data_IF_316901421167
#
_entry.id   IF_316901421167
#
_cell.length_a   1.000
_cell.length_b   1.000
_cell.length_c   1.000
_cell.angle_alpha   90.00
_cell.angle_beta   90.00
_cell.angle_gamma   90.00
#
_symmetry.space_group_name_H-M   'P 1'
#
loop_
_entity.id
_entity.type
_entity.pdbx_description
1 polymer ?
#
# COMPACT_ATOMS: atom_id res chain seq x y z
N UNK A 1 11.32 -5.46 27.88
CA UNK A 1 10.87 -5.78 26.43
C UNK A 1 11.10 -5.84 25.51
N UNK A 2 10.91 -6.13 24.52
CA UNK A 2 11.82 -5.16 23.05
C UNK A 2 10.48 -4.33 23.21
N UNK A 3 11.04 -3.08 22.80
CA UNK A 3 9.86 -1.82 22.09
C UNK A 3 9.34 -2.33 20.40
N UNK A 4 8.18 -2.13 20.47
CA UNK A 4 7.46 -2.19 19.19
C UNK A 4 7.99 -1.16 18.50
N UNK A 5 8.44 -1.16 17.42
CA UNK A 5 9.05 -0.07 16.32
C UNK A 5 8.24 -0.20 15.02
N UNK A 6 7.26 -0.80 14.62
CA UNK A 6 6.91 -0.81 13.59
C UNK A 6 5.73 -1.97 13.57
N UNK A 7 4.30 -2.12 14.02
CA UNK A 7 3.56 -2.74 13.76
C UNK A 7 1.63 -2.61 13.73
N UNK A 8 1.02 -2.85 12.76
CA UNK A 8 -0.35 -3.26 12.45
C UNK A 8 -1.34 -4.06 13.20
N UNK A 9 -2.17 -4.15 13.77
CA UNK A 9 -3.43 -5.09 14.14
C UNK A 9 -3.97 -5.01 13.16
N UNK A 10 -4.37 -5.50 12.11
CA UNK A 10 -5.41 -5.64 11.31
C UNK A 10 -6.66 -7.07 11.11
N UNK A 11 -7.95 -6.75 11.73
CA UNK A 11 -9.31 -7.22 11.75
C UNK A 11 -9.63 -7.24 11.42
N UNK A 12 -10.65 -7.91 9.84
CA UNK A 12 -11.64 -7.31 9.11
C UNK A 12 -12.28 -8.62 8.62
N UNK A 13 -13.41 -8.29 8.02
CA UNK A 13 -14.32 -9.45 6.97
C UNK A 13 -13.16 -9.39 5.57
N UNK A 14 -13.50 -10.48 4.77
CA UNK A 14 -12.36 -10.24 3.35
C UNK A 14 -13.41 -10.04 2.43
N UNK A 15 -13.25 -8.44 2.16
CA UNK A 15 -13.87 -7.90 0.79
C UNK A 15 -13.47 -8.50 -0.59
N UNK A 16 -12.61 -8.52 -0.40
CA UNK A 16 -11.43 -8.58 -1.63
C UNK A 16 -10.36 -9.06 -1.60
N UNK A 17 -9.74 -10.27 -2.52
CA UNK A 17 -8.37 -10.68 -2.78
C UNK A 17 -8.43 -10.64 -4.14
N UNK A 18 -7.16 -9.93 -4.48
CA UNK A 18 -6.09 -10.13 -5.60
C UNK A 18 -4.93 -10.38 -5.84
N UNK A 19 -5.08 -11.85 -6.51
CA UNK A 19 -3.73 -12.38 -6.56
C UNK A 19 -3.09 -12.21 -7.92
N UNK A 20 -1.80 -11.77 -7.72
CA UNK A 20 -0.82 -11.93 -9.09
C UNK A 20 0.20 -12.55 -9.05
N UNK A 21 -0.04 -13.61 -9.89
CA UNK A 21 1.49 -14.48 -10.23
C UNK A 21 2.51 -13.54 -11.39
N UNK A 22 3.39 -13.67 -11.10
CA UNK A 22 4.71 -13.36 -11.69
C UNK A 22 6.00 -13.94 -11.61
N UNK A 23 6.57 -13.66 -12.50
CA UNK A 23 8.32 -14.59 -12.52
C UNK A 23 9.31 -13.06 -12.62
N UNK A 24 10.09 -13.16 -11.14
CA UNK A 24 11.37 -11.91 -11.10
C UNK A 24 12.08 -12.17 -11.89
N UNK A 25 13.17 -10.88 -11.95
CA UNK A 25 14.02 -10.56 -12.65
C UNK A 25 15.13 -12.07 -12.80
N UNK A 26 15.23 -12.82 -11.71
CA UNK A 26 16.30 -14.00 -11.44
C UNK A 26 15.40 -15.25 -12.16
N UNK A 27 14.46 -14.92 -12.67
CA UNK A 27 13.41 -16.34 -13.44
C UNK A 27 12.70 -17.16 -11.84
N UNK A 28 12.59 -16.95 -10.76
CA UNK A 28 11.82 -17.44 -9.76
C UNK A 28 10.62 -16.65 -9.73
N UNK A 29 9.64 -17.40 -9.37
CA UNK A 29 8.09 -17.37 -9.53
C UNK A 29 7.52 -16.92 -8.14
N UNK A 30 6.40 -15.81 -7.92
CA UNK A 30 6.59 -15.25 -7.21
C UNK A 30 5.18 -14.68 -7.01
N UNK A 31 4.14 -14.65 -6.09
CA UNK A 31 3.12 -14.40 -5.93
C UNK A 31 2.81 -13.05 -4.88
N UNK A 32 2.14 -11.88 -5.63
CA UNK A 32 1.74 -11.17 -4.58
C UNK A 32 0.44 -10.95 -4.93
N UNK A 33 -0.35 -10.63 -3.09
CA UNK A 33 -1.57 -10.44 -2.63
C UNK A 33 -2.13 -9.49 -2.51
N UNK A 34 -3.30 -8.92 -2.57
CA UNK A 34 -3.46 -7.54 -2.23
C UNK A 34 -5.29 -7.55 -1.13
N UNK A 35 -5.19 -7.83 -0.21
CA UNK A 35 -6.45 -8.01 0.67
C UNK A 35 -7.09 -6.88 0.70
N UNK A 36 -8.19 -6.67 0.47
CA UNK A 36 -9.29 -5.13 0.93
C UNK A 36 -10.21 -5.81 2.06
N UNK A 37 -9.66 -5.87 3.52
CA UNK A 37 -10.57 -5.82 4.32
C UNK A 37 -11.95 -4.75 5.05
N UNK A 38 -12.94 -5.11 5.16
CA UNK A 38 -13.65 -4.58 5.73
C UNK A 38 -13.73 -4.67 7.24
N UNK A 39 -13.35 -3.41 7.82
CA UNK A 39 -12.89 -3.08 9.17
C UNK A 39 -14.55 -2.19 9.58
N UNK A 40 -15.47 -2.34 10.00
CA UNK A 40 -16.30 -1.08 10.18
C UNK A 40 -16.78 -0.94 9.02
N UNK A 41 -16.69 0.91 8.79
CA UNK A 41 -16.94 1.53 7.48
C UNK A 41 -15.80 1.58 6.97
N UNK A 42 -14.47 1.10 7.15
CA UNK A 42 -13.26 1.04 6.23
C UNK A 42 -13.02 -0.05 5.65
N UNK A 43 -12.34 -0.09 4.70
CA UNK A 43 -11.87 -0.81 3.23
C UNK A 43 -9.94 -0.80 3.53
N UNK A 44 -9.48 -1.51 4.51
CA UNK A 44 -8.10 -1.32 4.77
C UNK A 44 -7.12 -2.29 3.32
N UNK A 45 -6.58 -1.78 3.16
CA UNK A 45 -5.47 -2.32 2.01
C UNK A 45 -4.32 -3.44 2.84
N UNK A 46 -4.35 -4.55 2.65
CA UNK A 46 -2.90 -5.05 3.60
C UNK A 46 -2.17 -5.93 2.45
N UNK A 47 -1.18 -5.75 1.76
CA UNK A 47 -0.43 -5.97 0.62
C UNK A 47 0.93 -7.38 1.12
N UNK A 48 0.64 -8.48 0.51
CA UNK A 48 1.78 -9.30 0.64
C UNK A 48 2.17 -9.92 -0.31
N UNK A 49 3.90 -10.21 -0.12
CA UNK A 49 4.38 -10.88 -1.29
C UNK A 49 5.26 -12.17 -0.64
N UNK A 50 5.14 -13.21 -1.64
CA UNK A 50 6.03 -14.65 -1.18
C UNK A 50 6.34 -15.37 -2.58
N UNK A 51 7.74 -15.57 -2.54
CA UNK A 51 7.84 -16.74 -3.72
C UNK A 51 7.30 -18.00 -3.61
N UNK A 52 6.82 -18.31 -5.02
CA UNK A 52 6.39 -19.84 -4.87
C UNK A 52 7.27 -20.85 -4.12
N UNK A 53 8.12 -21.08 -4.62
CA UNK A 53 8.91 -21.68 -4.07
C UNK A 53 10.09 -21.75 -2.76
N UNK A 54 10.83 -22.56 -1.55
CA UNK A 54 11.88 -22.27 -0.90
C UNK A 54 13.27 -22.02 -2.18
N UNK A 55 14.09 -21.59 -1.44
CA UNK A 55 15.48 -22.00 -2.26
C UNK A 55 15.77 -23.45 -2.45
N UNK A 56 15.28 -24.69 -1.71
CA UNK A 56 15.35 -26.24 -1.74
C UNK A 56 14.57 -26.17 -2.76
N UNK A 57 13.76 -25.35 -3.78
CA UNK A 57 12.97 -26.14 -4.42
C UNK A 57 11.14 -26.51 -3.88
N UNK A 58 11.09 -26.51 -2.68
CA UNK A 58 9.99 -26.48 -2.37
C UNK A 58 9.08 -25.72 -1.94
N UNK A 59 8.00 -25.76 -1.88
CA UNK A 59 6.77 -25.01 -2.02
C UNK A 59 6.99 -24.38 -0.56
N UNK A 60 6.92 -22.99 -0.20
CA UNK A 60 6.93 -22.31 0.22
C UNK A 60 5.42 -21.87 0.99
N UNK A 61 6.11 -22.23 2.89
CA UNK A 61 4.77 -21.74 3.19
C UNK A 61 3.79 -20.68 2.79
N UNK A 62 4.35 -19.43 2.81
CA UNK A 62 3.28 -18.54 2.17
C UNK A 62 2.64 -18.53 1.13
N UNK A 63 3.10 -19.09 -0.11
CA UNK A 63 2.54 -19.37 -1.28
C UNK A 63 1.18 -19.85 -0.97
N UNK A 64 1.28 -21.72 -0.22
CA UNK A 64 0.95 -22.47 0.06
C UNK A 64 -0.60 -21.91 1.31
N UNK A 65 -0.42 -21.13 1.92
CA UNK A 65 -1.21 -20.40 2.84
C UNK A 65 -2.13 -19.39 1.90
N UNK A 66 -1.66 -18.80 1.23
CA UNK A 66 -2.16 -18.04 -0.30
C UNK A 66 -2.88 -18.83 -0.57
N UNK A 67 -2.41 -19.76 -1.64
CA UNK A 67 -3.05 -20.70 -2.18
C UNK A 67 -4.60 -21.09 -1.54
N UNK A 68 -4.19 -21.68 -0.55
CA UNK A 68 -5.36 -22.33 0.32
C UNK A 68 -6.64 -21.13 0.75
N UNK A 69 -6.35 -20.16 1.04
CA UNK A 69 -6.88 -18.87 1.12
C UNK A 69 -8.27 -18.52 -0.01
N UNK A 70 -6.88 -18.30 -1.52
CA UNK A 70 -7.63 -18.38 -2.46
C UNK A 70 -8.64 -19.40 -2.99
N UNK A 71 -8.63 -20.47 -3.10
CA UNK A 71 -9.34 -21.75 -3.18
C UNK A 71 -10.62 -22.17 -2.43
N UNK A 72 -10.11 -21.99 -1.31
CA UNK A 72 -11.10 -22.26 -0.03
C UNK A 72 -11.69 -20.97 0.88
N UNK A 73 -10.80 -20.38 0.85
CA UNK A 73 -11.41 -18.89 1.76
C UNK A 73 -12.92 -17.99 1.40
N UNK A 74 -13.65 -17.62 1.63
CA UNK A 74 -14.71 -16.75 1.78
C UNK A 74 -14.75 -15.43 1.56
N UNK A 75 -14.74 -14.88 0.48
CA UNK A 75 -14.55 -12.97 -0.15
C UNK A 75 -15.77 -12.91 -0.95
N UNK A 76 -16.45 -11.41 -1.12
CA UNK A 76 -16.69 -11.01 -1.51
C UNK A 76 -16.78 -11.39 -3.10
N UNK A 77 -15.26 -10.97 -3.56
CA UNK A 77 -14.33 -10.85 -4.57
C UNK A 77 -13.28 -11.34 -4.87
N UNK A 78 -13.14 -12.44 -5.66
CA UNK A 78 -11.43 -13.07 -5.78
C UNK A 78 -11.26 -12.59 -6.93
N UNK A 79 -9.96 -12.16 -7.26
CA UNK A 79 -9.36 -12.19 -8.54
C UNK A 79 -8.01 -12.60 -9.19
N UNK A 80 -7.77 -13.50 -9.75
CA UNK A 80 -6.31 -14.03 -10.31
C UNK A 80 -5.77 -13.65 -11.21
N UNK A 81 -4.77 -12.94 -11.33
CA UNK A 81 -3.86 -11.99 -12.60
C UNK A 81 -2.81 -13.09 -12.83
N UNK A 82 -2.80 -13.36 -14.33
CA UNK A 82 -1.38 -14.39 -14.42
C UNK A 82 -0.99 -13.83 -15.75
N UNK A 83 0.28 -13.99 -15.72
CA UNK A 83 1.11 -13.15 -17.13
C UNK A 83 1.09 -14.60 -17.89
N UNK A 84 0.47 -14.07 -19.17
CA UNK A 84 0.56 -15.52 -19.63
C UNK A 84 1.84 -15.33 -21.13
N UNK A 85 1.46 -16.55 -21.82
CA UNK A 85 2.83 -17.09 -22.50
C UNK A 85 3.44 -15.43 -23.54
N UNK A 86 2.50 -14.66 -23.82
CA UNK A 86 2.49 -13.62 -24.75
C UNK A 86 3.00 -12.38 -23.49
N UNK A 87 3.01 -12.65 -22.05
CA UNK A 87 3.21 -11.41 -21.60
C UNK A 87 1.52 -10.57 -21.46
N UNK A 88 0.83 -11.59 -21.45
CA UNK A 88 -0.64 -10.77 -21.71
C UNK A 88 -1.11 -11.26 -20.25
N UNK A 89 -1.90 -10.11 -19.51
CA UNK A 89 -2.23 -10.09 -18.10
C UNK A 89 -3.83 -10.50 -18.42
N UNK A 90 -3.83 -12.23 -18.08
CA UNK A 90 -5.22 -13.21 -17.43
C UNK A 90 -5.70 -12.54 -16.38
N UNK A 91 -6.84 -12.77 -16.34
CA UNK A 91 -7.83 -11.86 -15.06
C UNK A 91 -8.70 -12.85 -14.95
N UNK A 92 -8.70 -13.81 -14.05
CA UNK A 92 -10.42 -14.41 -13.74
C UNK A 92 -10.94 -13.59 -12.70
N UNK A 93 -11.65 -13.70 -12.60
CA UNK A 93 -12.59 -12.32 -11.55
C UNK A 93 -14.34 -13.09 -11.32
N UNK A 94 -14.35 -13.20 -9.67
CA UNK A 94 -14.99 -13.80 -9.35
C UNK A 94 -16.16 -13.69 -8.54
N UNK A 95 -17.23 -13.67 -8.20
CA UNK A 95 -17.71 -13.27 -6.58
C UNK A 95 -18.57 -14.28 -6.32
N UNK A 96 -17.70 -14.83 -4.56
CA UNK A 96 -18.12 -15.75 -3.97
C UNK A 96 -19.08 -16.12 -3.17
N UNK A 97 -19.65 -14.46 -2.51
CA UNK A 97 -20.20 -14.92 -1.40
C UNK A 97 -20.79 -13.28 -1.90
N UNK A 98 -22.36 -13.32 -1.10
CA UNK A 98 -23.06 -11.92 -1.40
C UNK A 98 -23.39 -11.11 -0.52
N UNK A 99 -22.99 -11.32 0.31
CA UNK A 99 -23.05 -10.67 2.12
C UNK A 99 -21.75 -10.70 2.80
N UNK A 100 -21.31 -9.60 3.23
CA UNK A 100 -19.51 -9.40 3.94
C UNK A 100 -19.76 -10.06 5.08
N UNK A 101 -20.55 -10.27 5.81
CA UNK A 101 -21.18 -11.13 7.25
C UNK A 101 -20.57 -12.49 6.76
N UNK A 102 -20.65 -13.12 5.57
CA UNK A 102 -20.21 -14.41 5.19
C UNK A 102 -19.64 -14.53 4.82
N UNK A 103 -18.55 -13.25 4.92
CA UNK A 103 -17.08 -13.45 4.35
C UNK A 103 -16.04 -14.27 5.49
N UNK A 104 -14.99 -14.72 5.31
CA UNK A 104 -13.84 -14.76 6.31
C UNK A 104 -13.44 -13.57 6.93
N UNK A 105 -13.29 -14.57 7.97
CA UNK A 105 -12.83 -12.94 9.26
C UNK A 105 -11.54 -13.12 9.29
N UNK A 106 -10.12 -12.50 8.76
CA UNK A 106 -8.94 -12.24 8.77
C UNK A 106 -8.35 -11.65 9.85
N UNK A 107 -7.15 -12.17 10.31
CA UNK A 107 -5.98 -11.44 10.98
C UNK A 107 -4.86 -11.42 10.24
N UNK A 108 -4.35 -9.67 10.59
CA UNK A 108 -3.00 -9.56 10.90
C UNK A 108 -2.58 -8.99 11.33
N UNK A 109 -1.15 -9.53 11.97
CA UNK A 109 -0.85 -9.42 13.51
C UNK A 109 0.85 -9.53 13.41
N UNK A 110 1.24 -8.39 14.50
CA UNK A 110 2.91 -8.47 14.95
C UNK A 110 2.82 -9.16 16.02
N UNK A 111 2.00 -9.88 16.63
CA UNK A 111 2.07 -10.44 17.86
C UNK A 111 2.15 -12.39 17.45
N UNK A 112 3.17 -12.96 18.08
CA UNK A 112 3.41 -14.02 18.60
C UNK A 112 4.82 -14.74 17.18
N UNK A 113 4.95 -15.82 16.82
CA UNK A 113 5.44 -15.98 15.99
C UNK A 113 5.07 -15.78 14.21
N UNK A 114 4.17 -14.84 14.50
CA UNK A 114 4.01 -14.12 12.77
C UNK A 114 4.10 -12.75 12.94
N UNK A 115 5.21 -12.58 12.72
CA UNK A 115 5.83 -11.41 13.06
C UNK A 115 6.14 -10.47 11.62
N UNK A 116 4.84 -9.97 10.93
CA UNK A 116 4.82 -8.99 9.76
C UNK A 116 3.74 -8.81 9.57
N UNK A 117 3.00 -7.65 10.31
CA UNK A 117 1.89 -6.51 10.04
C UNK A 117 2.37 -5.63 10.37
N UNK A 118 2.95 -4.65 9.29
CA UNK A 118 3.74 -3.29 9.42
C UNK A 118 3.31 -2.15 8.23
N UNK A 119 3.80 -0.84 8.64
CA UNK A 119 3.15 0.31 7.77
C UNK A 119 4.97 0.00 7.08
N UNK A 120 4.75 0.54 5.60
CA UNK A 120 5.83 0.40 4.99
C UNK A 120 5.72 1.23 3.86
N UNK A 121 7.05 2.54 3.56
CA UNK A 121 6.87 3.62 2.45
C UNK A 121 7.03 2.89 1.23
N UNK A 122 6.37 2.88 0.16
CA UNK A 122 5.60 3.06 -0.79
C UNK A 122 6.69 3.87 -2.03
N UNK A 123 7.87 4.14 -2.51
CA UNK A 123 8.38 4.79 -3.32
C UNK A 123 8.14 4.43 -4.72
N UNK A 124 7.74 5.46 -5.83
CA UNK A 124 7.68 5.18 -7.65
C UNK A 124 7.46 6.64 -8.12
N UNK A 125 8.25 6.19 -9.18
CA UNK A 125 8.13 7.60 -10.08
C UNK A 125 6.82 7.51 -10.84
N UNK A 126 6.07 8.42 -10.80
CA UNK A 126 4.82 8.70 -12.00
C UNK A 126 5.47 10.19 -12.31
N UNK A 127 5.15 9.89 -13.76
CA UNK A 127 5.11 11.66 -14.91
C UNK A 127 6.89 12.47 -14.36
N UNK A 128 7.53 11.51 -13.67
CA UNK A 128 8.73 12.06 -13.43
C UNK A 128 8.66 12.77 -11.88
N UNK A 129 8.08 12.63 -11.27
CA UNK A 129 7.63 13.19 -10.12
C UNK A 129 8.15 11.90 -9.39
N UNK A 130 8.66 11.70 -8.08
CA UNK A 130 8.72 10.95 -6.99
C UNK A 130 7.60 10.92 -5.93
N UNK A 131 7.05 10.08 -5.86
CA UNK A 131 5.56 9.53 -5.12
C UNK A 131 6.35 8.72 -4.49
N UNK A 132 5.72 9.08 -2.79
CA UNK A 132 5.66 8.45 -1.52
C UNK A 132 4.68 8.11 -1.24
N UNK A 133 4.10 6.92 -0.70
CA UNK A 133 2.62 6.43 -0.35
C UNK A 133 2.79 5.49 0.95
N UNK A 134 2.21 5.26 1.90
CA UNK A 134 2.44 4.66 3.25
C UNK A 134 1.31 2.91 2.43
N UNK A 135 1.78 2.24 2.87
CA UNK A 135 1.15 0.82 2.79
C UNK A 135 1.65 0.48 3.53
N UNK A 136 0.30 -0.90 3.85
CA UNK A 136 0.46 -1.77 5.15
C UNK A 136 0.81 -3.27 4.58
N UNK A 137 2.15 -3.70 4.66
CA UNK A 137 2.25 -4.90 4.25
C UNK A 137 2.46 -6.30 5.37
N UNK A 138 1.79 -7.10 5.00
CA UNK A 138 1.41 -8.58 6.08
C UNK A 138 2.43 -9.73 5.21
N UNK A 139 2.69 -10.77 6.32
CA UNK A 139 3.30 -12.06 6.13
C UNK A 139 2.06 -13.17 6.51
N UNK A 140 1.26 -13.55 6.08
CA UNK A 140 0.66 -14.78 6.92
C UNK A 140 -0.65 -14.36 7.60
N UNK A 141 -1.57 -14.18 6.64
CA UNK A 141 -2.90 -13.68 6.91
C UNK A 141 -3.52 -15.44 7.27
N UNK A 142 -4.37 -14.77 9.00
CA UNK A 142 -4.91 -16.05 9.63
C UNK A 142 -6.44 -16.01 9.85
N UNK A 143 -7.17 -17.22 9.10
CA UNK A 143 -8.52 -17.04 9.71
C UNK A 143 -9.13 -17.10 11.13
N UNK A 144 -9.58 -16.50 11.21
CA UNK A 144 -9.89 -16.32 12.58
C UNK A 144 -11.11 -17.45 12.76
N UNK A 145 -10.96 -17.84 14.09
CA UNK A 145 -11.66 -18.75 14.47
C UNK A 145 -12.70 -18.62 15.10
N UNK A 146 -14.08 -17.99 14.60
CA UNK A 146 -14.90 -17.37 15.71
C UNK A 146 -15.90 -18.55 16.18
N UNK A 147 -15.55 -19.60 16.27
CA UNK A 147 -15.93 -20.24 17.50
C UNK A 147 -15.26 -20.19 19.05
N UNK A 148 -13.98 -19.99 18.54
CA UNK A 148 -13.11 -19.94 19.85
C UNK A 148 -12.73 -18.10 19.86
N UNK A 149 -12.83 -17.23 19.09
CA UNK A 149 -12.76 -15.91 19.50
C UNK A 149 -13.20 -15.20 19.05
N UNK A 150 -14.34 -14.04 19.49
CA UNK A 150 -14.87 -13.08 19.43
C UNK A 150 -14.22 -12.35 17.95
N UNK A 151 -15.29 -11.89 16.76
CA UNK A 151 -15.02 -11.03 16.19
C UNK A 151 -14.83 -9.60 16.39
N UNK A 152 -14.04 -8.69 16.63
CA UNK A 152 -14.10 -7.74 17.26
C UNK A 152 -12.85 -6.44 15.43
N UNK A 153 -13.47 -5.87 14.87
CA UNK A 153 -13.04 -5.46 13.68
C UNK A 153 -12.15 -4.24 14.21
N UNK A 154 -10.91 -4.69 13.72
CA UNK A 154 -9.66 -3.35 13.87
C UNK A 154 -8.84 -3.12 13.34
N UNK A 155 -8.53 -1.92 13.00
CA UNK A 155 -7.08 -1.58 12.23
C UNK A 155 -5.97 -0.53 12.87
N UNK A 156 -5.58 -0.93 13.50
CA UNK A 156 -4.56 -0.02 14.76
C UNK A 156 -3.05 -0.30 13.96
N UNK A 157 -2.57 0.75 14.80
CA UNK A 157 -0.80 0.78 14.23
C UNK A 157 -0.31 1.05 15.36
N UNK A 158 0.78 1.09 15.53
CA UNK A 158 2.68 1.22 16.44
C UNK A 158 3.17 1.85 16.07
N UNK A 159 3.88 2.96 16.03
CA UNK A 159 5.36 3.16 15.30
C UNK A 159 5.85 4.26 16.92
N UNK A 160 7.51 3.86 16.31
CA UNK A 160 7.82 4.70 17.56
C UNK A 160 9.27 5.42 16.08
N UNK A 161 9.27 6.93 16.59
CA UNK A 161 9.89 7.50 14.98
C UNK A 161 10.29 8.66 16.27
N UNK A 162 10.81 9.34 14.67
CA UNK A 162 11.37 10.89 15.05
C UNK A 162 10.46 12.15 14.30
N UNK A 163 10.50 12.84 15.15
CA UNK A 163 9.12 14.21 14.55
C UNK A 163 10.05 14.98 13.54
N UNK A 164 9.48 15.32 12.34
CA UNK A 164 10.37 15.58 11.13
C UNK A 164 10.14 17.10 11.35
N UNK A 165 9.17 18.11 11.93
CA UNK A 165 8.40 19.43 11.72
C UNK A 165 7.73 19.54 12.77
N UNK A 166 7.83 20.64 13.50
CA UNK A 166 6.62 20.72 14.46
C UNK A 166 5.72 20.74 13.52
N UNK A 167 4.44 20.06 14.71
CA UNK A 167 2.97 20.05 14.09
C UNK A 167 2.61 21.00 13.80
N UNK A 168 1.60 20.97 12.74
CA UNK A 168 0.81 21.95 11.80
C UNK A 168 -0.34 22.08 12.33
N UNK A 169 -1.47 22.63 12.61
CA UNK A 169 -2.84 22.47 12.39
C UNK A 169 -3.33 23.22 10.71
N UNK A 170 -4.28 22.51 10.41
CA UNK A 170 -4.54 22.15 9.32
C UNK A 170 -6.22 22.28 9.57
N UNK A 171 -7.08 22.52 8.82
CA UNK A 171 -8.61 22.45 8.75
C UNK A 171 -8.80 21.79 7.28
N UNK A 172 -9.63 20.70 7.63
CA UNK A 172 -9.98 19.20 6.60
C UNK A 172 -11.33 18.93 6.57
N UNK A 173 -12.17 19.11 5.63
CA UNK A 173 -13.66 19.22 5.85
C UNK A 173 -14.23 19.84 6.77
N UNK A 174 -13.96 21.33 7.25
CA UNK A 174 -14.52 22.02 8.41
C UNK A 174 -14.05 21.62 9.86
N UNK A 175 -13.21 20.86 10.08
CA UNK A 175 -12.80 20.23 11.16
C UNK A 175 -11.20 20.94 11.15
N UNK A 176 -10.78 21.50 12.46
CA UNK A 176 -9.42 21.45 12.99
C UNK A 176 -8.37 20.09 13.10
N UNK A 177 -7.33 19.87 12.44
CA UNK A 177 -6.59 18.65 12.38
C UNK A 177 -5.32 19.08 12.90
N UNK A 178 -5.26 18.26 13.81
CA UNK A 178 -2.91 18.65 14.16
C UNK A 178 -2.50 17.57 13.15
N UNK A 179 -1.27 17.96 12.30
CA UNK A 179 -0.87 17.33 11.11
C UNK A 179 0.87 17.01 11.82
N UNK A 180 1.07 15.62 12.20
CA UNK A 180 2.08 15.41 12.65
C UNK A 180 3.17 14.25 11.89
N UNK A 181 4.01 15.02 11.22
CA UNK A 181 5.32 14.47 10.12
C UNK A 181 6.16 13.38 10.82
N UNK A 182 6.10 12.27 10.56
CA UNK A 182 7.41 11.16 11.56
C UNK A 182 7.76 10.35 10.28
N UNK A 183 8.86 10.10 11.10
CA UNK A 183 10.27 9.04 10.64
C UNK A 183 10.68 7.91 10.79
N UNK A 184 10.03 6.62 10.71
CA UNK A 184 10.27 6.14 11.54
C UNK A 184 10.79 4.53 11.20
N UNK A 185 11.43 3.50 11.72
CA UNK A 185 12.55 2.77 10.82
C UNK A 185 12.35 1.29 10.77
N UNK A 186 12.76 0.85 9.62
CA UNK A 186 12.42 -0.30 9.66
C UNK A 186 13.75 -1.45 10.15
N UNK A 187 13.93 -1.95 11.07
CA UNK A 187 15.15 -2.70 11.49
C UNK A 187 14.72 -4.20 10.80
N UNK A 188 16.19 -4.58 10.12
CA UNK A 188 16.44 -6.10 9.28
C UNK A 188 17.42 -6.36 10.49
N UNK A 189 17.45 -7.70 10.84
CA UNK A 189 18.10 -8.10 11.72
C UNK A 189 19.72 -8.61 10.28
N UNK A 190 20.56 -8.84 11.65
CA UNK A 190 22.28 -9.39 10.89
C UNK A 190 21.58 -10.95 10.13
N UNK A 191 21.97 -11.18 8.97
CA UNK A 191 21.91 -12.42 8.34
C UNK A 191 22.52 -13.43 7.68
N UNK A 192 23.63 -14.45 7.79
CA UNK A 192 24.75 -15.00 7.53
C UNK A 192 25.79 -13.65 7.51
N UNK A 193 26.06 -13.08 6.07
CA UNK A 193 27.17 -12.22 5.56
C UNK A 193 26.61 -10.86 5.22
N UNK A 194 25.34 -11.04 5.52
CA UNK A 194 24.70 -9.14 5.62
C UNK A 194 24.69 -8.94 7.32
N UNK A 195 25.13 -7.58 7.17
CA UNK A 195 25.02 -6.59 8.56
C UNK A 195 23.52 -6.11 8.46
N UNK A 196 23.29 -6.05 10.06
CA UNK A 196 22.11 -5.15 10.54
C UNK A 196 21.80 -4.12 9.42
N UNK A 197 20.74 -3.94 9.36
CA UNK A 197 20.11 -2.61 8.38
C UNK A 197 18.76 -2.04 9.15
N UNK A 198 18.83 -0.54 8.53
CA UNK A 198 17.58 0.49 9.36
C UNK A 198 17.00 0.93 7.37
N UNK A 199 15.83 0.88 7.32
CA UNK A 199 14.83 1.08 6.35
C UNK A 199 14.30 2.72 6.98
N UNK A 200 14.61 3.58 6.54
CA UNK A 200 13.72 5.06 7.23
C UNK A 200 12.51 5.62 6.43
N UNK A 201 11.46 5.59 6.52
CA UNK A 201 10.15 5.54 5.88
C UNK A 201 9.82 6.83 6.98
N UNK A 202 8.42 7.22 6.12
CA UNK A 202 8.27 8.70 6.54
C UNK A 202 6.82 8.62 6.65
N UNK A 203 6.34 9.01 7.23
CA UNK A 203 4.28 9.16 7.22
C UNK A 203 3.86 10.47 7.85
N UNK A 204 2.46 10.77 7.63
CA UNK A 204 1.88 11.98 7.89
C UNK A 204 1.03 11.15 8.95
N UNK A 205 0.77 11.94 9.77
CA UNK A 205 -0.35 11.17 11.20
C UNK A 205 -1.08 12.40 11.06
N UNK A 206 -2.61 12.23 11.11
CA UNK A 206 -3.56 13.24 12.03
C UNK A 206 -4.40 13.22 13.29
N UNK A 207 -4.32 13.76 13.93
CA UNK A 207 -4.68 13.93 15.42
C UNK A 207 -5.93 15.09 15.33
N UNK A 208 -7.27 14.39 15.28
CA UNK A 208 -8.61 14.63 15.14
C UNK A 208 -9.48 15.07 16.37
N UNK A 209 -8.93 14.71 17.39
CA UNK A 209 -9.10 14.86 18.71
C UNK A 209 -8.68 16.13 19.33
N UNK A 210 -9.37 17.65 19.69
CA UNK A 210 -8.82 18.55 19.84
C UNK A 210 -8.32 18.46 21.04
N UNK A 211 -8.81 17.65 22.22
CA UNK A 211 -8.01 17.74 23.92
C UNK A 211 -6.96 17.25 23.14
N UNK A 212 -6.16 16.54 22.90
CA UNK A 212 -4.70 16.21 22.11
C UNK A 212 -3.81 17.46 21.54
N UNK A 213 -4.73 18.72 20.80
CA UNK A 213 -3.83 19.27 19.94
C UNK A 213 -2.27 20.29 21.05
N UNK A 214 -2.61 20.44 22.38
CA UNK A 214 -2.25 21.18 23.31
C UNK A 214 -0.89 20.13 23.59
N UNK A 215 -0.95 18.98 24.30
CA UNK A 215 -0.16 17.93 24.16
C UNK A 215 0.76 17.84 22.97
N UNK A 216 0.30 17.66 21.86
CA UNK A 216 0.79 17.29 20.65
C UNK A 216 1.92 18.71 20.43
N UNK A 217 1.14 19.62 20.61
CA UNK A 217 2.04 20.88 20.31
C UNK A 217 3.22 21.21 21.02
N UNK A 218 3.23 21.07 22.10
CA UNK A 218 3.99 21.41 23.25
C UNK A 218 4.97 20.21 23.63
N UNK A 219 4.57 18.50 23.53
CA UNK A 219 5.57 17.37 23.24
C UNK A 219 6.01 16.95 22.04
N UNK A 220 5.52 17.39 20.85
CA UNK A 220 6.10 16.36 19.55
C UNK A 220 6.55 17.50 18.81
N UNK A 221 7.66 18.12 19.07
CA UNK A 221 8.55 19.30 18.70
C UNK A 221 9.44 18.55 17.40
N UNK A 222 10.15 19.70 16.51
CA UNK A 222 10.66 17.97 15.59
C UNK A 222 12.15 18.21 16.25
N UNK A 223 12.55 16.93 15.93
CA UNK A 223 13.52 15.97 16.73
C UNK A 223 13.03 15.16 17.87
N UNK A 224 12.15 15.18 18.45
CA UNK A 224 11.35 14.23 19.48
C UNK A 224 11.55 13.09 19.02
N UNK A 225 11.69 12.11 19.56
CA UNK A 225 11.86 10.51 19.36
C UNK A 225 10.19 10.42 20.07
N UNK A 226 9.50 9.74 19.54
CA UNK A 226 7.90 9.58 20.12
C UNK A 226 7.94 8.64 19.61
N UNK A 227 6.70 7.51 20.53
CA UNK A 227 6.11 6.26 20.50
C UNK A 227 4.47 7.00 19.92
N UNK A 228 3.88 6.27 19.16
CA UNK A 228 3.07 6.66 18.83
C UNK A 228 1.92 5.71 18.59
N UNK A 229 0.62 5.29 18.65
CA UNK A 229 -0.43 4.54 18.22
C UNK A 229 -1.92 5.18 17.90
N UNK A 230 -2.22 4.56 17.12
CA UNK A 230 -3.34 5.20 16.31
C UNK A 230 -4.35 3.81 15.50
N UNK A 231 -5.12 4.66 14.56
CA UNK A 231 -6.09 3.72 13.47
C UNK A 231 -5.97 4.04 12.36
N UNK A 232 -6.32 2.87 11.38
CA UNK A 232 -5.91 3.27 10.12
C UNK A 232 -7.29 3.65 9.32
N UNK A 233 -7.23 4.85 8.90
CA UNK A 233 -8.86 4.94 8.07
C UNK A 233 -8.83 5.42 6.85
N UNK A 234 -9.33 4.01 5.99
CA UNK A 234 -9.65 4.42 4.71
C UNK A 234 -11.25 3.88 4.01
N UNK A 235 -12.13 5.19 4.31
CA UNK A 235 -13.40 5.76 3.85
C UNK A 235 -13.47 5.23 2.41
N UNK A 236 -14.22 4.34 1.30
CA UNK A 236 -14.22 3.95 0.01
C UNK A 236 -15.41 4.75 -0.27
N UNK A 237 -16.24 5.79 -1.17
CA UNK A 237 -17.65 6.30 -1.07
C UNK A 237 -17.59 6.40 -2.81
N UNK A 238 -18.41 5.44 -3.04
CA UNK A 238 -19.10 5.94 -4.31
C UNK A 238 -20.02 6.88 -4.29
N UNK A 239 -20.04 7.82 -5.52
CA UNK A 239 -20.69 9.31 -6.12
C UNK A 239 -20.72 8.79 -7.23
N UNK A 240 -22.29 9.10 -7.41
CA UNK A 240 -23.18 8.28 -8.64
C UNK A 240 -22.72 10.37 -10.00
N UNK A 241 -21.96 10.01 -10.64
CA UNK A 241 -22.04 10.90 -11.35
C UNK A 241 -23.57 10.48 -12.68
N UNK A 242 -24.47 11.61 -12.53
CA UNK A 242 -24.95 12.06 -13.40
C UNK A 242 -24.87 12.05 -15.03
N UNK A 243 -24.42 11.39 -15.93
CA UNK A 243 -24.31 11.33 -16.85
C UNK A 243 -24.45 12.10 -18.09
N UNK A 244 -23.33 13.26 -18.31
CA UNK A 244 -23.96 14.44 -19.78
C UNK A 244 -24.08 13.78 -20.22
N UNK A 245 -25.72 13.97 -21.00
CA UNK A 245 -26.09 13.48 -22.22
C UNK A 245 -25.22 13.49 -23.46
N UNK A 246 -24.20 12.82 -23.52
CA UNK A 246 -23.40 12.69 -25.16
C UNK A 246 -24.88 13.08 -26.22
N UNK A 247 -24.34 14.73 -26.16
CA UNK A 247 -25.70 15.07 -26.98
C UNK A 247 -25.33 15.19 -28.85
N UNK A 248 -24.60 13.50 -28.89
CA UNK A 248 -24.49 13.17 -30.45
C UNK A 248 -25.80 13.16 -30.71
N UNK A 249 -25.58 14.16 -31.85
CA UNK A 249 -26.90 13.76 -32.90
C UNK A 249 -27.10 12.69 -34.10
N UNK A 250 -27.42 12.08 -33.00
CA UNK A 250 -27.46 10.38 -33.74
C UNK A 250 -29.43 10.17 -34.26
N UNK A 251 -29.39 10.23 -35.49
CA UNK A 251 -30.73 10.08 -35.83
C UNK A 251 -31.33 8.55 -35.19
N UNK A 252 -32.22 8.20 -34.10
CA UNK A 252 -33.10 6.84 -34.24
C UNK A 252 -32.41 6.22 -33.34
N UNK A 253 -31.56 6.14 -32.12
CA UNK A 253 -31.20 5.47 -31.04
C UNK A 253 -31.46 5.96 -30.12
N UNK A 254 -32.19 5.66 -28.93
CA UNK A 254 -32.57 5.68 -27.28
C UNK A 254 -31.00 5.34 -27.15
N UNK A 255 -30.37 6.28 -26.67
CA UNK A 255 -29.15 6.16 -25.99
C UNK A 255 -29.38 5.80 -24.41
N UNK A 256 -29.13 4.38 -24.00
CA UNK A 256 -29.06 4.24 -22.69
C UNK A 256 -28.40 5.29 -21.63
N UNK A 257 -28.52 5.68 -20.84
CA UNK A 257 -27.86 6.58 -19.56
C UNK A 257 -27.26 5.51 -19.34
N UNK A 258 -25.55 5.22 -19.37
CA UNK A 258 -25.01 4.50 -18.73
C UNK A 258 -24.61 5.64 -17.37
N UNK A 259 -25.37 5.18 -16.04
CA UNK A 259 -24.86 5.61 -14.42
C UNK A 259 -23.05 5.52 -14.65
N UNK A 260 -22.53 6.68 -14.60
CA UNK A 260 -21.14 6.57 -14.46
C UNK A 260 -20.92 6.97 -12.84
N UNK A 261 -20.07 6.14 -12.27
CA UNK A 261 -19.87 6.52 -10.70
C UNK A 261 -18.23 6.48 -10.81
N UNK A 262 -17.88 7.45 -9.66
CA UNK A 262 -16.92 8.00 -9.46
C UNK A 262 -16.47 7.45 -7.80
N UNK A 263 -15.56 7.25 -7.85
CA UNK A 263 -14.96 6.53 -6.35
C UNK A 263 -14.23 7.18 -6.30
N UNK A 264 -14.45 7.56 -4.85
CA UNK A 264 -14.06 8.99 -3.87
C UNK A 264 -13.10 7.87 -2.47
N UNK A 265 -11.37 8.35 -2.38
CA UNK A 265 -11.07 7.60 -0.95
C UNK A 265 -10.65 8.37 -0.37
N UNK A 266 -10.69 8.45 0.83
CA UNK A 266 -10.31 9.22 2.08
C UNK A 266 -9.24 8.36 3.19
N UNK A 267 -8.38 8.99 3.05
CA UNK A 267 -7.25 7.56 3.18
C UNK A 267 -6.09 8.12 4.12
N UNK A 268 -6.46 8.43 5.27
CA UNK A 268 -5.49 9.01 6.76
C UNK A 268 -4.88 7.80 8.13
N UNK A 269 -4.23 8.31 8.74
CA UNK A 269 -3.63 7.66 9.69
C UNK A 269 -4.02 8.54 10.92
N UNK A 270 -5.06 8.15 11.89
CA UNK A 270 -5.51 8.91 12.73
C UNK A 270 -4.68 8.44 14.29
N UNK A 271 -4.08 9.51 14.72
CA UNK A 271 -3.51 9.48 15.73
C UNK A 271 -4.42 9.57 17.02
N UNK A 272 -4.47 8.36 18.00
CA UNK A 272 -4.68 8.31 19.15
C UNK A 272 -4.41 8.90 20.56
N UNK A 273 -2.80 8.26 20.15
CA UNK A 273 -1.96 8.57 21.73
C UNK A 273 -0.29 8.45 20.87
N UNK A 274 0.30 8.76 22.20
CA UNK A 274 1.81 8.40 22.26
C UNK A 274 2.21 9.58 23.19
N UNK A 275 3.39 9.29 23.26
CA UNK A 275 4.62 9.91 24.28
C UNK A 275 6.01 9.88 23.75
N UNK A 276 6.44 11.06 24.41
CA UNK A 276 8.34 11.00 23.72
C UNK A 276 8.96 9.99 25.29
N UNK A 277 10.01 9.63 24.20
CA UNK A 277 10.83 8.79 24.76
C UNK A 277 12.22 9.27 24.84
N UNK A 278 12.13 8.27 26.26
CA UNK A 278 13.13 8.85 27.16
C UNK A 278 14.66 8.10 26.35
N UNK A 279 15.93 8.96 27.01
CA UNK A 279 17.24 8.68 26.33
C UNK A 279 17.17 6.87 27.10
N UNK A 280 17.00 5.96 27.82
CA UNK A 280 17.34 5.25 27.62
C UNK A 280 16.54 4.19 27.08
N UNK A 281 15.31 4.51 26.86
CA UNK A 281 14.50 3.57 25.92
C UNK A 281 14.73 3.66 24.46
N UNK A 282 15.66 4.94 23.75
CA UNK A 282 16.17 5.07 22.75
C UNK A 282 17.70 4.16 22.66
N UNK A 283 18.37 4.28 23.48
CA UNK A 283 19.54 3.67 23.71
C UNK A 283 19.45 2.15 23.77
N UNK A 284 18.04 1.59 24.21
CA UNK A 284 17.71 -0.10 24.08
C UNK A 284 17.62 -0.80 23.38
N UNK A 285 16.68 0.39 21.68
CA UNK A 285 16.22 0.08 21.01
C UNK A 285 17.38 0.27 19.63
N UNK A 286 17.53 -1.40 19.27
CA UNK A 286 18.31 -1.18 18.19
C UNK A 286 17.84 -0.39 17.01
N UNK A 287 16.76 -0.86 16.33
CA UNK A 287 16.08 -0.39 15.25
C UNK A 287 16.26 1.54 15.32
N UNK A 288 16.55 2.15 16.73
CA UNK A 288 17.14 3.50 16.85
C UNK A 288 18.50 3.84 16.79
N UNK A 289 19.55 2.76 16.53
CA UNK A 289 20.48 2.76 16.72
C UNK A 289 21.28 4.63 15.55
N UNK A 290 22.21 5.31 16.26
CA UNK A 290 21.90 6.58 15.38
C UNK A 290 22.82 6.37 14.13
N UNK A 291 23.96 5.32 14.35
CA UNK A 291 25.12 5.21 13.05
C UNK A 291 23.96 4.38 11.86
N UNK A 292 22.62 3.24 12.03
CA UNK A 292 22.29 2.93 11.27
C UNK A 292 21.39 3.88 10.84
N UNK A 293 20.89 4.86 11.43
CA UNK A 293 20.32 5.74 10.86
C UNK A 293 20.32 7.09 10.06
N UNK A 294 22.01 6.88 10.06
CA UNK A 294 22.83 8.31 9.25
C UNK A 294 22.47 7.85 8.31
N UNK A 295 23.66 6.16 7.88
CA UNK A 295 23.63 5.44 6.92
C UNK A 295 22.26 5.49 6.07
N UNK A 296 20.94 5.48 6.73
CA UNK A 296 19.85 4.81 6.27
C UNK A 296 19.20 6.30 5.66
N UNK A 297 19.59 7.27 6.07
CA UNK A 297 19.70 8.58 5.32
C UNK A 297 20.43 9.21 3.95
N UNK A 298 21.63 8.83 4.10
CA UNK A 298 22.31 9.00 3.25
C UNK A 298 21.64 8.09 1.94
N UNK A 299 21.18 7.01 2.40
CA UNK A 299 20.82 6.19 1.18
C UNK A 299 19.56 6.96 0.49
N UNK A 300 18.50 7.34 1.19
CA UNK A 300 17.28 8.09 0.96
C UNK A 300 17.41 9.18 0.38
N UNK A 301 18.63 10.04 0.66
CA UNK A 301 19.07 11.21 -0.28
C UNK A 301 19.65 10.60 -1.03
N UNK A 302 20.21 9.75 -1.91
CA UNK A 302 20.86 8.93 -2.87
C UNK A 302 19.45 9.17 -4.11
N UNK A 303 19.01 8.03 -3.08
CA UNK A 303 17.50 7.71 -3.98
C UNK A 303 16.40 8.82 -4.49
N UNK A 304 16.69 9.96 -4.03
CA UNK A 304 15.91 11.27 -4.69
C UNK A 304 16.48 11.98 -5.58
N UNK A 305 18.19 11.78 -5.57
CA UNK A 305 18.92 12.95 -6.55
C UNK A 305 18.76 11.57 -7.86
N UNK A 306 19.09 10.45 -7.68
CA UNK A 306 19.10 9.18 -8.79
C UNK A 306 17.89 9.74 -9.63
N UNK A 307 16.78 10.14 -8.89
CA UNK A 307 15.44 10.43 -10.12
C UNK A 307 15.23 11.49 -10.79
N UNK A 308 15.80 12.66 -10.75
CA UNK A 308 16.02 13.93 -11.03
C UNK A 308 16.56 14.31 -12.01
N UNK A 309 17.46 12.80 -12.45
CA UNK A 309 18.08 13.01 -13.90
C UNK A 309 16.46 12.77 -14.83
N UNK A 310 16.14 13.51 -16.12
CA UNK A 310 15.33 12.87 -16.70
C UNK A 310 15.95 11.88 -17.78
N UNK A 311 15.61 10.60 -17.83
CA UNK A 311 15.67 9.58 -18.30
C UNK A 311 15.04 10.70 -19.78
N UNK A 312 16.73 10.96 -20.74
CA UNK A 312 16.21 10.94 -22.04
C UNK A 312 15.40 10.02 -22.69
N UNK A 313 14.31 9.96 -22.99
CA UNK A 313 13.33 9.30 -23.72
C UNK A 313 13.93 8.94 -25.09
N UNK A 314 14.56 7.94 -25.90
CA UNK A 314 14.82 7.47 -27.14
C UNK A 314 13.66 7.06 -27.40
N UNK A 315 12.77 8.46 -27.46
CA UNK A 315 11.47 7.99 -28.14
C UNK A 315 12.08 7.74 -29.58
N UNK A 316 12.56 6.71 -30.23
CA UNK A 316 13.07 6.98 -31.73
C UNK A 316 12.50 5.53 -32.64
N UNK A 317 10.98 6.03 -32.46
CA UNK A 317 9.94 5.54 -33.53
C UNK A 317 10.46 6.07 -34.64
N UNK A 318 11.29 6.25 -35.69
CA UNK A 318 11.76 6.69 -36.69
C UNK A 318 10.37 5.97 -37.79
N UNK A 319 9.51 6.80 -37.86
CA UNK A 319 8.69 5.96 -39.09
C UNK A 319 8.90 6.69 -40.42
N UNK A 320 9.71 5.61 -40.90
CA UNK A 320 10.19 5.75 -42.34
C UNK A 320 8.90 5.95 -42.85
N UNK A 321 8.92 7.24 -43.74
CA UNK A 321 8.43 7.66 -44.42
C UNK A 321 8.62 7.10 -46.08
N UNK A 322 8.35 5.95 -46.49
CA UNK A 322 7.87 5.59 -48.08
C UNK A 322 7.83 6.93 -49.10
N UNK A 323 9.09 7.11 -49.63
CA UNK A 323 8.82 8.58 -50.46
C UNK A 323 8.25 7.72 -51.67
N UNK A 324 7.21 7.70 -52.20
CA UNK A 324 6.26 7.55 -53.18
C UNK A 324 7.15 8.17 -54.12
N UNK A 325 7.68 7.83 -55.36
CA UNK A 325 8.10 7.98 -56.43
C UNK A 325 6.82 8.58 -57.17
N UNK A 326 7.16 9.90 -58.20
CA UNK A 326 5.93 10.50 -59.14
C UNK A 326 5.91 9.33 -60.09
N UNK A 327 4.62 9.40 -60.66
CA UNK A 327 4.13 9.12 -61.62
C UNK A 327 4.16 9.83 -62.31
N UNK A 328 4.90 9.24 -63.50
CA UNK A 328 5.08 9.53 -64.97
C UNK A 328 3.68 10.14 -65.49
N UNK A 329 2.77 11.10 -65.90
CA UNK A 329 1.63 11.07 -66.22
C UNK A 329 1.62 10.82 -67.98
N UNK A 330 1.32 9.47 -68.38
CA UNK A 330 1.57 8.98 -69.54
C UNK A 330 0.09 9.71 -70.18
N UNK A 331 0.10 10.29 -71.13
CA UNK A 331 -0.86 10.46 -72.54
C UNK A 331 -2.20 9.52 -72.70
N UNK A 332 -3.39 9.95 -72.92
CA UNK A 332 -4.31 9.30 -73.43
C UNK A 332 -4.47 10.00 -74.54
N UNK A 333 -4.19 8.89 -75.86
CA UNK A 333 -5.04 9.67 -77.14
C UNK A 333 -6.89 9.23 -77.45
N UNK A 334 -7.42 9.59 -77.80
CA UNK A 334 -8.46 9.97 -77.81
C UNK A 334 -9.64 9.23 -76.90
#
# INVERSE_FOLDING_TARGET
>A
MAMVTNACEIVGRLNRLDLREGVAKTGSEFVSATYTLAVGDNLIKVETFTMKTTKKGDISKGYDSLNTLFTEGKALHKTLRKIGEDNAEVIEDETIMEDIDECDAIVFSNYGNFKYCRLEENAYVKDGELIRTTRITGAFPNRLDESKKEYVPRADFEIVGKVMQNPIMMEVDGQDVMQLKVMFPIYQEAYGDRDAKVTLNEITLQARDSEAFEYIEDNFTKRTMVSLNGEIVRLVTRIEIEGMADDSRGFGRKVERKTQYRTNVDEYFNLLGGYELEEEEIELEKALDIELWEVAYEEREKQGEVQEEPKKSKVGFGREEKKVAPKKSGNLPF
#
